data_IF_936473583838
#
_entry.id   IF_936473583838
#
_cell.length_a   1.000
_cell.length_b   1.000
_cell.length_c   1.000
_cell.angle_alpha   90.00
_cell.angle_beta   90.00
_cell.angle_gamma   90.00
#
_symmetry.space_group_name_H-M   'P 1'
#
loop_
_entity.id
_entity.type
_entity.pdbx_description
1 polymer ?
#
# COMPACT_ATOMS: atom_id res chain seq x y z
N UNK A 1 -1.48 11.89 -30.29
CA UNK A 1 -2.10 10.69 -29.62
C UNK A 1 -1.35 9.81 -28.75
N UNK A 2 0.32 10.39 -28.33
CA UNK A 2 1.11 10.05 -27.39
C UNK A 2 1.37 9.88 -26.21
N UNK A 3 1.27 11.21 -25.57
CA UNK A 3 1.14 11.78 -23.94
C UNK A 3 0.61 10.49 -23.47
N UNK A 4 -0.85 10.47 -23.60
CA UNK A 4 -1.61 10.31 -22.49
C UNK A 4 -1.65 9.01 -22.37
N UNK A 5 -0.93 8.17 -23.26
CA UNK A 5 -1.14 6.42 -23.01
C UNK A 5 -0.16 6.39 -21.81
N UNK A 6 1.25 7.16 -22.18
CA UNK A 6 2.63 7.66 -21.42
C UNK A 6 2.31 7.71 -19.92
N UNK A 7 1.22 9.01 -19.94
CA UNK A 7 0.92 9.31 -18.64
C UNK A 7 -0.06 8.08 -17.72
N UNK A 8 -0.64 7.55 -18.55
CA UNK A 8 -1.60 6.11 -18.05
C UNK A 8 -0.80 4.96 -17.51
N UNK A 9 0.50 4.79 -18.60
CA UNK A 9 1.24 4.09 -18.24
C UNK A 9 2.16 3.90 -17.22
N UNK A 10 2.58 5.03 -17.16
CA UNK A 10 3.38 5.45 -16.01
C UNK A 10 2.49 5.34 -14.40
N UNK A 11 1.44 5.93 -14.56
CA UNK A 11 0.32 6.04 -13.12
C UNK A 11 0.16 4.74 -13.04
N UNK A 12 -0.05 3.78 -13.69
CA UNK A 12 -0.48 2.11 -13.53
C UNK A 12 0.74 1.41 -12.67
N UNK A 13 2.09 2.05 -13.47
CA UNK A 13 3.44 1.24 -12.57
C UNK A 13 3.78 2.18 -11.29
N UNK A 14 3.52 3.00 -10.62
CA UNK A 14 3.85 4.02 -9.50
C UNK A 14 2.27 3.22 -8.57
N UNK A 15 1.29 2.86 -9.09
CA UNK A 15 -0.01 2.24 -8.11
C UNK A 15 0.63 0.81 -8.13
N UNK A 16 1.21 -0.41 -9.28
CA UNK A 16 2.08 -1.22 -8.69
C UNK A 16 3.07 -1.67 -8.08
N UNK A 17 3.65 -0.66 -7.59
CA UNK A 17 5.12 0.07 -7.02
C UNK A 17 4.65 0.31 -5.33
N UNK A 18 3.65 0.95 -5.66
CA UNK A 18 2.90 1.45 -4.24
C UNK A 18 2.63 0.46 -3.18
N UNK A 19 1.76 -0.25 -4.49
CA UNK A 19 1.27 -1.41 -3.49
C UNK A 19 2.15 -2.71 -3.05
N UNK A 20 3.18 -2.59 -4.03
CA UNK A 20 4.47 -3.53 -3.06
C UNK A 20 4.82 -3.36 -2.29
N UNK A 21 5.29 -1.70 -1.95
CA UNK A 21 5.85 -0.84 -0.85
C UNK A 21 5.20 -1.52 0.51
N UNK A 22 4.28 -1.12 0.12
CA UNK A 22 2.91 -1.34 1.07
C UNK A 22 2.73 -2.61 1.77
N UNK A 23 2.69 -3.75 0.79
CA UNK A 23 2.83 -5.00 0.98
C UNK A 23 3.67 -5.70 2.06
N UNK A 24 5.21 -4.95 1.38
CA UNK A 24 6.55 -5.12 2.29
C UNK A 24 6.61 -4.71 3.75
N UNK A 25 6.07 -3.34 3.62
CA UNK A 25 5.61 -2.54 5.11
C UNK A 25 4.95 -3.56 6.26
N UNK A 26 3.68 -3.98 5.61
CA UNK A 26 2.66 -4.52 6.74
C UNK A 26 3.30 -6.38 6.97
N UNK A 27 3.88 -6.81 5.69
CA UNK A 27 4.57 -8.19 6.54
C UNK A 27 5.77 -7.63 7.49
N UNK A 28 6.50 -6.34 7.23
CA UNK A 28 7.77 -5.91 8.66
C UNK A 28 7.25 -5.32 9.66
N UNK A 29 6.01 -4.82 9.83
CA UNK A 29 5.07 -4.53 10.93
C UNK A 29 4.72 -5.92 11.55
N UNK A 30 4.09 -6.60 11.02
CA UNK A 30 3.42 -8.23 11.82
C UNK A 30 4.68 -8.72 11.75
N UNK A 31 6.01 -9.02 11.42
CA UNK A 31 6.81 -9.51 12.21
C UNK A 31 7.40 -8.42 13.36
N UNK A 32 7.72 -6.74 13.25
CA UNK A 32 7.68 -6.27 14.42
C UNK A 32 6.70 -6.65 15.64
N UNK A 33 5.58 -6.33 15.25
CA UNK A 33 4.82 -6.73 15.92
C UNK A 33 4.59 -8.06 17.07
N UNK A 34 5.02 -9.37 16.19
CA UNK A 34 5.14 -10.56 16.39
C UNK A 34 6.04 -10.50 17.75
N UNK A 35 7.32 -9.47 17.63
CA UNK A 35 8.37 -9.30 18.31
C UNK A 35 8.28 -8.40 19.79
N UNK A 36 7.30 -7.70 19.69
CA UNK A 36 7.05 -6.49 20.29
C UNK A 36 6.09 -7.00 21.51
N UNK A 37 6.46 -6.31 23.19
CA UNK A 37 5.40 -6.39 23.43
C UNK A 37 4.77 -5.43 24.54
N UNK A 38 3.80 -5.16 25.16
CA UNK A 38 3.32 -3.64 25.67
C UNK A 38 2.87 -3.07 24.75
N UNK A 39 3.50 -1.46 25.12
CA UNK A 39 3.24 -0.24 24.19
C UNK A 39 3.49 -0.20 22.89
N UNK A 40 4.94 -1.24 22.82
CA UNK A 40 5.57 -1.35 21.66
C UNK A 40 4.88 -2.26 20.43
N UNK A 41 3.54 -3.22 21.12
CA UNK A 41 3.21 -4.08 20.39
C UNK A 41 1.96 -3.08 19.90
N UNK A 42 1.61 -2.25 20.80
CA UNK A 42 0.10 -1.74 20.33
C UNK A 42 0.64 -0.50 19.43
N UNK A 43 2.04 0.03 19.30
CA UNK A 43 1.79 1.06 18.11
C UNK A 43 2.52 0.75 17.39
N UNK A 44 2.96 -1.18 17.07
CA UNK A 44 3.42 -1.78 16.10
C UNK A 44 2.10 -2.18 14.94
N UNK A 45 0.74 -2.64 16.18
CA UNK A 45 -0.17 -3.03 15.58
C UNK A 45 -1.00 -1.54 15.08
N UNK A 46 -1.10 -0.38 15.53
CA UNK A 46 -1.64 1.07 15.10
C UNK A 46 -1.21 1.17 13.69
N UNK A 47 0.23 0.58 13.17
CA UNK A 47 1.04 0.97 12.38
C UNK A 47 0.79 -0.01 10.93
N UNK A 48 0.44 -1.38 11.58
CA UNK A 48 -0.04 -2.27 10.81
C UNK A 48 -1.80 -2.07 10.26
N UNK A 49 -2.96 -1.34 10.84
CA UNK A 49 -4.07 -0.93 11.16
C UNK A 49 -3.92 0.43 9.89
N UNK A 50 -3.02 1.46 10.12
CA UNK A 50 -3.26 2.61 8.89
C UNK A 50 -2.71 1.98 7.81
N UNK A 51 -1.33 0.97 7.80
CA UNK A 51 -0.92 0.02 6.40
C UNK A 51 -1.78 -0.42 5.41
N UNK A 52 -3.08 -1.07 6.12
CA UNK A 52 -4.25 -1.66 5.84
C UNK A 52 -4.99 -0.84 4.84
N UNK A 53 -5.48 0.66 5.53
CA UNK A 53 -6.43 1.47 5.12
C UNK A 53 -5.67 2.29 3.71
N UNK A 54 -4.31 2.27 3.73
CA UNK A 54 -3.32 2.63 2.70
C UNK A 54 -3.67 1.89 1.41
N UNK A 55 -3.18 0.44 1.83
CA UNK A 55 -3.60 -0.57 1.19
C UNK A 55 -5.17 -0.30 0.25
N UNK A 56 -6.07 -0.20 1.22
CA UNK A 56 -7.52 -0.14 0.79
C UNK A 56 -7.49 1.32 -0.14
N UNK A 57 -6.94 2.22 -0.14
CA UNK A 57 -7.24 3.21 -1.03
C UNK A 57 -6.24 2.56 -2.43
N UNK A 58 -4.91 2.24 -2.40
CA UNK A 58 -4.29 1.99 -3.68
C UNK A 58 -5.15 0.94 -4.08
N UNK A 59 -6.13 0.09 -3.93
CA UNK A 59 -6.81 -1.01 -4.46
C UNK A 59 -8.31 -0.23 -5.10
N UNK A 60 -8.40 0.95 -4.51
CA UNK A 60 -9.76 1.90 -4.99
C UNK A 60 -9.07 2.80 -5.80
N UNK A 61 -7.79 3.27 -5.77
CA UNK A 61 -7.17 4.07 -7.53
C UNK A 61 -7.19 3.13 -8.32
N UNK A 62 -6.82 1.51 -7.88
CA UNK A 62 -6.39 0.62 -9.40
C UNK A 62 -7.84 0.18 -9.75
N UNK A 63 -8.87 -0.03 -9.03
CA UNK A 63 -10.24 -0.23 -9.97
C UNK A 63 -10.82 1.36 -10.18
N UNK A 64 -10.39 2.46 -9.92
CA UNK A 64 -10.99 3.40 -10.37
C UNK A 64 -10.38 3.83 -11.94
N UNK A 65 -8.88 3.09 -11.89
CA UNK A 65 -7.79 3.35 -12.84
C UNK A 65 -8.57 2.42 -14.26
N UNK A 66 -9.13 1.09 -13.93
CA UNK A 66 -9.21 0.16 -14.77
C UNK A 66 -10.18 0.83 -15.36
N UNK A 67 -11.21 1.40 -15.06
CA UNK A 67 -12.87 1.76 -15.34
C UNK A 67 -12.47 2.40 -16.72
N UNK A 68 -13.41 2.25 -18.21
CA UNK A 68 -13.01 3.85 -19.13
C UNK A 68 -13.85 4.64 -18.71
#
# INVERSE_FOLDING_TARGET
MGSNDADEQDRQEAVIELAELVHLAQETGRRLANKSHGDLYDLAHDVIELLHQVRAQIELIQERSAKP
#
